data_IF_902582778756
#
_entry.id   IF_902582778756
#
_cell.length_a   1.000
_cell.length_b   1.000
_cell.length_c   1.000
_cell.angle_alpha   90.00
_cell.angle_beta   90.00
_cell.angle_gamma   90.00
#
_symmetry.space_group_name_H-M   'P 1'
#
loop_
_entity.id
_entity.type
_entity.pdbx_description
1 polymer ?
#
# COMPACT_ATOMS: atom_id res chain seq x y z
N UNK A 1 12.38 0.41 18.61
CA UNK A 1 11.40 -0.09 19.35
C UNK A 1 10.99 -1.82 18.86
N UNK A 2 10.70 -2.23 19.83
CA UNK A 2 10.07 -3.54 19.32
C UNK A 2 8.78 -3.90 18.63
N UNK A 3 8.88 -4.49 17.67
CA UNK A 3 7.58 -5.08 17.05
C UNK A 3 6.38 -5.26 18.01
N UNK A 4 5.37 -4.89 18.18
CA UNK A 4 3.91 -4.98 19.42
C UNK A 4 3.14 -6.10 18.55
N UNK A 5 3.24 -6.13 17.11
CA UNK A 5 2.74 -7.09 16.45
C UNK A 5 3.31 -8.75 16.44
N UNK A 6 2.47 -9.56 17.02
CA UNK A 6 2.97 -10.77 16.16
C UNK A 6 2.85 -11.32 14.95
N UNK A 7 4.14 -11.63 14.37
CA UNK A 7 3.53 -12.08 12.99
C UNK A 7 4.61 -13.28 12.60
N UNK A 8 3.91 -13.88 11.81
CA UNK A 8 4.52 -14.87 11.22
C UNK A 8 4.16 -15.09 9.42
N UNK A 9 5.82 -15.40 8.43
CA UNK A 9 5.24 -15.22 7.02
C UNK A 9 5.80 -16.53 6.58
N UNK A 10 5.30 -16.90 5.31
CA UNK A 10 5.92 -17.49 4.53
C UNK A 10 6.26 -16.89 3.15
N UNK A 11 6.88 -17.55 2.27
CA UNK A 11 7.27 -16.89 1.12
C UNK A 11 7.56 -17.90 0.27
N UNK A 12 7.18 -17.85 -1.11
CA UNK A 12 7.30 -18.61 -2.70
C UNK A 12 7.75 -17.65 -3.61
N UNK A 13 8.74 -17.87 -4.62
CA UNK A 13 8.91 -17.31 -5.63
C UNK A 13 8.08 -18.20 -6.47
N UNK A 14 7.17 -17.03 -7.63
CA UNK A 14 6.38 -17.58 -8.45
C UNK A 14 7.35 -16.77 -10.05
N UNK A 15 6.59 -17.30 -11.21
CA UNK A 15 7.28 -16.92 -12.42
C UNK A 15 6.82 -15.68 -13.12
N UNK A 16 6.73 -14.41 -12.16
CA UNK A 16 6.15 -13.41 -12.42
C UNK A 16 7.77 -12.17 -12.22
N UNK A 17 7.71 -11.08 -12.99
CA UNK A 17 8.12 -9.67 -12.61
C UNK A 17 8.08 -8.80 -12.01
N UNK A 18 6.26 -8.24 -12.57
CA UNK A 18 6.10 -7.09 -12.04
C UNK A 18 5.56 -6.69 -10.74
N UNK A 19 5.02 -7.53 -9.72
CA UNK A 19 4.92 -7.29 -8.61
C UNK A 19 4.64 -8.45 -7.89
N UNK A 20 5.30 -7.98 -6.09
CA UNK A 20 5.03 -8.78 -5.38
C UNK A 20 3.31 -9.29 -4.88
N UNK A 21 2.78 -9.95 -4.76
CA UNK A 21 1.53 -10.24 -4.08
C UNK A 21 1.34 -10.95 -2.47
N UNK A 22 0.87 -10.19 -1.61
CA UNK A 22 0.89 -10.95 -0.38
C UNK A 22 -0.87 -11.05 0.08
N UNK A 23 -0.82 -12.34 -0.05
CA UNK A 23 -2.23 -12.64 1.26
C UNK A 23 -2.06 -12.67 2.73
N UNK A 24 -2.86 -12.00 2.89
CA UNK A 24 -3.34 -11.48 5.11
C UNK A 24 -4.30 -12.03 5.26
N UNK A 25 -4.43 -12.36 6.45
CA UNK A 25 -4.86 -12.67 7.71
C UNK A 25 -4.13 -11.91 9.25
N UNK A 26 -5.20 -11.09 9.71
CA UNK A 26 -4.81 -10.35 10.45
C UNK A 26 -5.68 -10.79 11.48
N UNK A 27 -5.75 -11.19 12.52
CA UNK A 27 -6.43 -11.73 14.01
C UNK A 27 -6.81 -9.87 14.59
N UNK A 28 -7.91 -8.86 14.78
CA UNK A 28 -7.81 -8.26 15.45
C UNK A 28 -8.76 -8.74 17.07
N UNK A 29 -8.27 -7.88 18.00
CA UNK A 29 -8.48 -7.72 19.72
C UNK A 29 -9.92 -7.67 19.65
N UNK A 30 -10.57 -8.30 20.65
CA UNK A 30 -12.32 -8.77 21.04
C UNK A 30 -12.18 -6.97 20.95
N UNK A 31 -13.83 -6.67 20.27
CA UNK A 31 -14.37 -5.11 20.81
C UNK A 31 -13.78 -4.51 20.30
N UNK A 32 -13.14 -4.80 18.83
CA UNK A 32 -12.37 -3.89 17.65
C UNK A 32 -13.23 -2.47 17.45
N UNK A 33 -14.22 -3.50 16.58
CA UNK A 33 -16.06 -2.40 16.69
C UNK A 33 -15.44 -1.64 14.94
N UNK A 34 -15.04 -2.79 14.34
CA UNK A 34 -14.50 -2.47 13.22
C UNK A 34 -15.36 -3.02 12.12
N UNK A 35 -16.07 -2.93 10.84
CA UNK A 35 -16.59 -3.47 9.73
C UNK A 35 -15.18 -3.28 9.00
N UNK A 36 -15.63 -4.37 7.56
CA UNK A 36 -14.53 -4.23 6.64
C UNK A 36 -14.57 -2.95 6.15
N UNK A 37 -16.06 -1.98 6.01
CA UNK A 37 -15.95 -0.50 5.44
C UNK A 37 -15.33 0.38 6.08
N UNK A 38 -15.63 -0.03 7.65
CA UNK A 38 -14.40 1.12 8.20
C UNK A 38 -13.11 0.97 8.07
N UNK A 39 -12.78 -0.69 7.65
CA UNK A 39 -11.11 -0.50 7.49
C UNK A 39 -11.09 0.01 6.10
N UNK A 40 -11.83 -0.31 5.33
CA UNK A 40 -11.22 0.36 3.91
C UNK A 40 -11.22 1.82 4.27
N UNK A 41 -12.19 2.32 4.80
CA UNK A 41 -11.99 3.99 4.80
C UNK A 41 -11.06 4.19 6.05
N UNK A 42 -10.54 3.70 6.98
CA UNK A 42 -8.89 3.91 7.36
C UNK A 42 -7.96 3.59 6.51
N UNK A 43 -7.84 3.02 5.52
CA UNK A 43 -7.01 3.00 4.73
C UNK A 43 -6.88 4.00 3.46
N UNK A 44 -7.96 4.26 3.41
CA UNK A 44 -8.32 5.44 2.16
C UNK A 44 -7.56 6.46 2.49
N UNK A 45 -7.73 6.91 4.27
CA UNK A 45 -7.64 8.08 4.81
C UNK A 45 -5.74 8.34 4.70
N UNK A 46 -5.20 7.21 5.03
CA UNK A 46 -3.87 7.00 4.84
C UNK A 46 -3.17 6.94 3.80
N UNK A 47 -1.77 7.75 3.65
CA UNK A 47 -1.12 7.56 2.15
C UNK A 47 -0.41 6.50 2.05
N UNK A 48 0.03 6.70 0.70
CA UNK A 48 0.53 5.59 0.09
C UNK A 48 0.08 4.31 0.18
N UNK A 49 -1.45 4.06 0.02
CA UNK A 49 -2.10 3.08 -0.04
C UNK A 49 -3.27 3.37 -1.30
N UNK A 50 -3.09 2.59 -2.01
CA UNK A 50 -4.53 2.59 -2.99
C UNK A 50 -5.19 1.58 -3.17
N UNK A 51 -6.87 1.71 -2.88
CA UNK A 51 -7.54 0.64 -3.12
C UNK A 51 -8.90 1.43 -4.33
N UNK A 52 -8.75 -0.15 -4.95
CA UNK A 52 -9.98 -0.33 -6.36
C UNK A 52 -10.38 -1.72 -6.33
N UNK A 53 -11.31 -1.56 -6.49
CA UNK A 53 -12.61 -2.79 -6.87
C UNK A 53 -11.79 -3.24 -8.14
N UNK A 54 -10.95 -5.01 -7.83
CA UNK A 54 -10.35 -5.26 -9.29
C UNK A 54 -12.01 -5.84 -10.03
N UNK A 55 -12.82 -6.46 -9.72
CA UNK A 55 -14.00 -6.53 -10.43
C UNK A 55 -14.79 -5.43 -11.66
N UNK A 56 -14.71 -4.22 -10.75
CA UNK A 56 -15.41 -3.55 -11.53
C UNK A 56 -14.93 -2.51 -12.28
N UNK A 57 -13.03 -2.34 -12.37
CA UNK A 57 -12.75 -1.54 -12.53
C UNK A 57 -11.41 -2.53 -13.86
N UNK A 58 -11.86 -3.58 -13.69
CA UNK A 58 -11.26 -4.77 -14.47
C UNK A 58 -10.10 -4.87 -14.17
N UNK A 59 -9.28 -4.30 -12.93
CA UNK A 59 -7.86 -4.74 -12.58
C UNK A 59 -7.61 -5.55 -12.21
N UNK A 60 -7.70 -7.01 -12.52
CA UNK A 60 -8.07 -8.03 -11.82
C UNK A 60 -6.04 -8.76 -11.28
N UNK A 61 -5.62 -8.24 -11.83
CA UNK A 61 -4.38 -9.00 -11.84
C UNK A 61 -3.15 -7.70 -11.38
N UNK A 62 -1.77 -8.21 -11.07
CA UNK A 62 -1.04 -7.38 -11.01
C UNK A 62 -0.29 -6.46 -12.34
N UNK A 63 -1.10 -7.74 -13.56
CA UNK A 63 -0.51 -7.00 -14.85
C UNK A 63 -1.14 -5.81 -14.75
N UNK A 64 -2.71 -5.71 -14.77
CA UNK A 64 -3.58 -4.39 -14.54
C UNK A 64 -3.38 -3.49 -13.50
N UNK A 65 -2.79 -3.74 -12.51
CA UNK A 65 -2.45 -3.10 -11.44
C UNK A 65 -1.01 -2.20 -12.52
N UNK A 66 -0.20 -2.79 -13.03
CA UNK A 66 0.80 -1.63 -13.57
C UNK A 66 0.99 -1.25 -14.80
N UNK A 67 0.12 -1.44 -15.61
CA UNK A 67 -0.70 -0.98 -16.86
C UNK A 67 -1.49 0.45 -16.39
N UNK A 68 -2.17 0.49 -15.18
CA UNK A 68 -2.77 1.50 -14.72
C UNK A 68 -1.48 2.40 -14.37
N UNK A 69 -0.77 1.87 -13.22
CA UNK A 69 0.24 2.87 -13.29
C UNK A 69 1.15 3.35 -14.33
N UNK A 70 1.34 3.16 -15.00
CA UNK A 70 1.77 3.41 -17.08
C UNK A 70 0.71 4.26 -17.44
N UNK A 71 -0.72 3.85 -17.52
CA UNK A 71 -1.70 4.80 -18.30
C UNK A 71 -1.50 6.64 -16.89
N UNK A 72 -1.38 6.26 -15.99
CA UNK A 72 -1.20 7.50 -15.46
C UNK A 72 0.29 8.52 -15.36
N UNK A 73 0.74 8.17 -16.78
CA UNK A 73 2.06 8.75 -16.82
C UNK A 73 3.39 8.60 -15.74
N UNK A 74 2.60 7.85 -15.11
CA UNK A 74 4.52 7.46 -13.80
C UNK A 74 5.33 7.52 -14.61
N UNK A 75 6.73 7.93 -14.41
CA UNK A 75 8.24 7.24 -14.83
C UNK A 75 8.03 5.66 -14.11
N UNK A 76 8.62 5.09 -15.58
CA UNK A 76 9.24 3.77 -15.38
C UNK A 76 7.92 2.61 -14.62
N UNK A 77 6.51 3.59 -15.20
CA UNK A 77 5.44 2.46 -13.98
C UNK A 77 5.76 2.52 -13.16
N UNK A 78 6.01 3.29 -12.31
CA UNK A 78 6.22 3.36 -10.69
C UNK A 78 4.88 3.15 -9.73
N UNK A 79 4.84 2.60 -9.57
CA UNK A 79 3.85 2.30 -8.34
C UNK A 79 4.23 1.92 -7.01
N UNK A 80 4.24 3.50 -6.12
CA UNK A 80 4.73 4.05 -4.69
C UNK A 80 3.59 3.17 -4.07
N UNK A 81 2.71 3.44 -4.05
CA UNK A 81 1.24 2.91 -3.15
C UNK A 81 1.16 1.46 -2.94
N UNK A 82 1.23 1.08 -2.13
CA UNK A 82 0.43 -0.68 -1.71
C UNK A 82 -0.93 -0.43 -2.42
N UNK A 83 -1.15 -1.39 -3.10
CA UNK A 83 -2.16 -1.72 -3.94
C UNK A 83 -3.22 -2.68 -3.70
N UNK A 84 -4.43 -2.39 -3.07
CA UNK A 84 -5.04 -3.26 -2.31
C UNK A 84 -6.57 -3.67 -3.16
N UNK A 85 -7.04 -5.03 -3.24
CA UNK A 85 -8.44 -5.22 -4.02
C UNK A 85 -9.39 -5.15 -2.76
N UNK A 86 -10.18 -4.11 -2.85
CA UNK A 86 -11.25 -3.74 -2.24
C UNK A 86 -12.42 -4.95 -2.18
N UNK A 87 -12.30 -5.67 -3.37
CA UNK A 87 -13.43 -7.05 -3.40
C UNK A 87 -12.60 -8.55 -2.67
N UNK A 88 -11.24 -8.42 -2.56
CA UNK A 88 -10.59 -9.58 -2.09
C UNK A 88 -10.77 -9.27 -0.22
N UNK A 89 -11.01 -7.43 0.21
CA UNK A 89 -10.91 -7.75 1.94
C UNK A 89 -12.49 -7.88 2.53
N UNK A 90 -12.26 -8.77 3.21
CA UNK A 90 -12.91 -9.40 4.11
C UNK A 90 -12.85 -9.27 5.91
N UNK A 91 -13.60 -8.56 6.79
CA UNK A 91 -13.47 -8.79 8.03
C UNK A 91 -14.75 -9.69 8.37
N UNK A 92 -14.41 -11.02 8.59
CA UNK A 92 -15.03 -11.44 9.37
C UNK A 92 -15.26 -12.39 10.81
N UNK A 93 -15.73 -11.77 11.97
CA UNK A 93 -15.87 -11.71 13.29
C UNK A 93 -14.49 -10.85 13.57
N UNK A 94 -13.34 -11.25 14.32
CA UNK A 94 -11.94 -10.69 14.38
C UNK A 94 -11.52 -10.91 13.22
N UNK A 95 -11.33 -11.25 12.60
CA UNK A 95 -10.04 -11.61 11.48
C UNK A 95 -10.66 -11.27 10.43
N UNK A 96 -9.46 -10.52 9.97
CA UNK A 96 -9.49 -9.48 8.40
C UNK A 96 -8.42 -10.42 7.63
N UNK A 97 -9.16 -10.30 6.16
CA UNK A 97 -8.23 -11.06 4.98
C UNK A 97 -8.30 -9.98 4.42
N UNK A 98 -7.38 -9.82 3.37
CA UNK A 98 -7.20 -8.82 2.21
C UNK A 98 -5.79 -9.85 1.50
N UNK A 99 -5.83 -9.06 0.18
CA UNK A 99 -4.86 -9.18 -0.86
C UNK A 99 -4.19 -7.61 -1.46
N UNK A 100 -2.98 -7.71 -0.77
CA UNK A 100 -2.08 -6.66 -1.32
C UNK A 100 -1.34 -6.84 -2.82
N UNK A 101 -1.08 -5.84 -3.92
CA UNK A 101 -0.05 -5.93 -4.46
C UNK A 101 1.17 -4.59 -3.98
N UNK A 102 2.20 -5.04 -4.23
CA UNK A 102 3.76 -4.13 -3.90
C UNK A 102 4.28 -4.13 -4.96
N UNK A 103 4.56 -2.80 -5.74
CA UNK A 103 5.58 -2.85 -6.90
C UNK A 103 7.46 -3.11 -6.32
N UNK A 104 7.74 -3.78 -6.56
CA UNK A 104 8.73 -3.99 -5.52
C UNK A 104 10.20 -3.04 -5.88
N UNK A 105 10.14 -2.35 -7.27
CA UNK A 105 11.11 -1.55 -7.60
C UNK A 105 10.78 -0.10 -7.34
N UNK A 106 10.00 0.03 -6.61
CA UNK A 106 9.47 1.27 -6.41
C UNK A 106 9.06 2.04 -5.28
N UNK A 107 8.47 0.74 -4.01
CA UNK A 107 7.39 1.02 -3.00
C UNK A 107 8.32 1.73 -1.76
N UNK A 108 9.76 1.70 -1.67
CA UNK A 108 10.36 2.18 -0.56
C UNK A 108 11.21 3.70 -0.82
N UNK A 109 11.04 3.91 -2.44
CA UNK A 109 11.71 5.32 -2.77
C UNK A 109 11.14 6.63 -2.17
N UNK A 110 9.92 6.74 -1.31
CA UNK A 110 9.51 7.57 -0.69
C UNK A 110 10.01 7.88 0.41
N UNK A 111 9.94 6.60 0.84
CA UNK A 111 10.32 6.00 2.14
C UNK A 111 11.90 6.68 2.69
N UNK A 112 13.05 6.55 1.51
CA UNK A 112 14.26 6.79 1.65
C UNK A 112 14.10 8.26 1.97
N UNK A 113 13.11 8.90 1.50
CA UNK A 113 13.59 10.60 1.30
C UNK A 113 12.85 11.21 2.65
N UNK A 114 11.95 10.39 3.29
CA UNK A 114 11.62 10.74 4.65
C UNK A 114 12.28 10.32 5.64
N UNK A 115 13.27 9.31 5.67
CA UNK A 115 14.04 8.69 6.19
C UNK A 115 15.42 9.52 6.54
N UNK A 116 15.86 10.10 5.62
CA UNK A 116 16.62 11.55 5.41
C UNK A 116 16.13 12.82 6.20
N UNK A 117 15.04 13.11 5.97
CA UNK A 117 14.51 13.66 6.65
C UNK A 117 14.44 13.96 8.15
N UNK A 118 13.80 13.02 8.70
CA UNK A 118 13.74 12.28 10.19
C UNK A 118 15.36 12.24 10.65
N UNK A 119 16.26 11.42 9.89
CA UNK A 119 17.94 11.57 10.34
C UNK A 119 18.49 12.60 10.89
N UNK A 120 18.14 13.88 9.77
CA UNK A 120 18.72 15.42 9.59
C UNK A 120 17.79 15.85 10.73
N UNK A 121 16.73 15.72 11.40
CA UNK A 121 15.69 16.34 11.70
C UNK A 121 15.29 17.54 11.57
N UNK A 122 14.92 17.46 9.89
CA UNK A 122 14.42 18.74 9.01
C UNK A 122 13.07 18.96 9.00
N UNK A 123 12.81 17.54 9.43
CA UNK A 123 11.52 17.82 9.44
C UNK A 123 10.59 16.46 10.90
N UNK A 124 9.75 16.96 11.92
CA UNK A 124 9.64 16.71 12.85
C UNK A 124 8.22 15.60 13.12
N UNK A 125 7.63 16.54 11.76
CA UNK A 125 5.92 16.20 11.81
C UNK A 125 6.27 14.87 10.75
N UNK A 126 6.08 13.67 10.64
CA UNK A 126 6.12 12.45 9.54
C UNK A 126 5.00 12.30 8.67
N UNK A 127 3.76 12.99 9.27
CA UNK A 127 2.74 13.52 8.18
C UNK A 127 3.15 14.42 7.03
N UNK A 128 3.61 16.15 7.84
CA UNK A 128 4.27 16.54 6.54
C UNK A 128 5.48 16.42 5.79
N UNK A 129 6.41 14.95 6.10
CA UNK A 129 7.69 14.83 5.37
C UNK A 129 6.77 14.08 4.65
N UNK A 130 6.10 12.96 4.72
CA UNK A 130 5.35 12.41 3.59
C UNK A 130 4.57 13.05 2.79
N UNK A 131 3.70 14.03 2.79
CA UNK A 131 3.16 14.73 2.19
C UNK A 131 4.21 15.97 1.02
N UNK A 132 5.54 16.37 2.36
CA UNK A 132 6.28 16.77 0.65
C UNK A 132 6.86 16.36 0.10
N UNK A 133 7.53 14.99 0.62
CA UNK A 133 7.89 13.46 -0.43
C UNK A 133 6.32 13.65 -1.81
N UNK A 134 5.59 13.35 -0.95
CA UNK A 134 4.20 12.47 -2.22
C UNK A 134 4.04 13.80 -3.23
N UNK A 135 3.88 14.88 -2.80
CA UNK A 135 3.32 16.21 -3.11
C UNK A 135 5.05 16.48 -4.59
N UNK A 136 5.97 16.23 -4.33
CA UNK A 136 7.07 16.36 -4.99
C UNK A 136 7.41 15.49 -6.14
N UNK A 137 7.02 14.36 -5.89
CA UNK A 137 6.68 12.91 -6.63
C UNK A 137 5.61 13.25 -7.68
N UNK A 138 4.37 13.65 -7.15
CA UNK A 138 2.93 14.06 -8.06
C UNK A 138 3.76 15.24 -8.81
N UNK A 139 4.65 16.14 -8.60
CA UNK A 139 4.43 17.49 -9.50
C UNK A 139 5.63 17.06 -10.53
N UNK A 140 6.33 15.99 -9.87
CA UNK A 140 7.82 15.20 -10.91
C UNK A 140 6.70 14.91 -12.26
N UNK A 141 6.08 14.07 -12.11
CA UNK A 141 5.41 13.13 -12.97
C UNK A 141 4.07 14.08 -13.45
N UNK A 142 4.08 14.99 -13.25
CA UNK A 142 3.17 15.60 -13.61
C UNK A 142 1.13 15.65 -13.32
N UNK A 143 1.46 15.07 -11.88
CA UNK A 143 -0.09 14.33 -11.58
C UNK A 143 -0.61 15.63 -10.16
#
# INVERSE_FOLDING_TARGET
MKPEIDINSMAVAVPTTLMHCHSIVAFLPDGHGLTTESVLELWSQNPRIIIMNGAETNITTTAEVMEYARDIGRKWGDLHEIFVWEDGVKLDGNTLYYFQAIHQESDVIPENVDAIRALMGTESDWRASVAKTDAAISAYNGL
#
